data_IF_727679862933
#
_entry.id   IF_727679862933
#
_cell.length_a   1.000
_cell.length_b   1.000
_cell.length_c   1.000
_cell.angle_alpha   90.00
_cell.angle_beta   90.00
_cell.angle_gamma   90.00
#
_symmetry.space_group_name_H-M   'P 1'
#
loop_
_entity.id
_entity.type
_entity.pdbx_description
1 polymer ?
#
# COMPACT_ATOMS: atom_id res chain seq x y z
N UNK A 1 -6.46 -14.12 -5.99
CA UNK A 1 -5.38 -14.43 -5.20
C UNK A 1 -3.98 -14.73 -5.82
N UNK A 2 -2.82 -14.16 -6.03
CA UNK A 2 -1.57 -14.28 -6.69
C UNK A 2 -0.70 -14.98 -6.45
N UNK A 3 0.15 -16.23 -6.38
CA UNK A 3 0.43 -16.48 -5.66
C UNK A 3 1.85 -17.16 -6.48
N UNK A 4 3.23 -16.54 -6.14
CA UNK A 4 4.20 -16.44 -7.14
C UNK A 4 5.55 -17.37 -5.79
N UNK A 5 5.80 -18.44 -6.41
CA UNK A 5 6.99 -19.30 -5.83
C UNK A 5 8.32 -18.73 -6.18
N UNK A 6 9.24 -17.60 -5.74
CA UNK A 6 10.32 -17.30 -5.78
C UNK A 6 11.32 -18.09 -5.88
N UNK A 7 11.40 -18.74 -4.46
CA UNK A 7 12.45 -19.58 -4.51
C UNK A 7 11.82 -20.86 -3.81
N UNK A 8 12.65 -22.12 -3.21
CA UNK A 8 11.73 -23.07 -2.69
C UNK A 8 11.16 -22.93 -1.22
N UNK A 9 11.75 -21.85 -0.43
CA UNK A 9 11.55 -21.42 0.37
C UNK A 9 10.87 -20.41 0.58
N UNK A 10 10.44 -19.38 -0.47
CA UNK A 10 10.44 -18.53 -0.34
C UNK A 10 8.98 -18.07 -1.22
N UNK A 11 8.08 -17.85 -0.80
CA UNK A 11 6.46 -17.61 -1.60
C UNK A 11 5.67 -16.37 -1.06
N UNK A 12 5.69 -15.59 -2.53
CA UNK A 12 4.69 -13.81 -2.60
C UNK A 12 3.36 -14.13 -2.97
N UNK A 13 2.92 -13.76 -1.85
CA UNK A 13 1.16 -13.83 -2.19
C UNK A 13 0.48 -12.31 -2.50
N UNK A 14 -0.06 -11.87 -3.64
CA UNK A 14 -0.65 -11.09 -3.97
C UNK A 14 -1.96 -10.74 -4.03
N UNK A 15 -2.69 -9.96 -3.30
CA UNK A 15 -4.14 -9.45 -3.82
C UNK A 15 -4.11 -8.18 -3.89
N UNK A 16 -4.97 -8.00 -5.30
CA UNK A 16 -5.32 -6.72 -5.79
C UNK A 16 -6.19 -5.97 -5.03
N UNK A 17 -6.99 -6.21 -4.06
CA UNK A 17 -7.92 -5.29 -3.19
C UNK A 17 -7.76 -5.79 -1.74
N UNK A 18 -8.32 -4.69 -1.23
CA UNK A 18 -8.54 -5.20 0.48
C UNK A 18 -9.25 -5.90 0.59
N UNK A 19 -10.27 -6.10 -0.20
CA UNK A 19 -11.91 -7.04 -0.21
C UNK A 19 -11.62 -8.44 -0.37
N UNK A 20 -10.51 -8.65 -1.71
CA UNK A 20 -9.91 -9.95 -1.42
C UNK A 20 -9.67 -10.75 -0.95
N UNK A 21 -8.12 -9.67 0.37
CA UNK A 21 -7.75 -10.23 1.29
C UNK A 21 -8.75 -10.61 1.93
N UNK A 22 -9.59 -9.78 2.41
CA UNK A 22 -10.52 -10.08 3.55
C UNK A 22 -11.48 -11.22 3.60
N UNK A 23 -12.11 -11.69 2.06
CA UNK A 23 -12.83 -12.64 1.82
C UNK A 23 -12.14 -13.88 2.11
N UNK A 24 -11.11 -13.97 1.40
CA UNK A 24 -9.84 -14.80 1.60
C UNK A 24 -10.27 -15.33 3.27
N UNK A 25 -9.81 -14.35 3.99
CA UNK A 25 -9.40 -14.65 5.79
C UNK A 25 -10.80 -15.36 6.48
N UNK A 26 -12.15 -14.46 5.80
CA UNK A 26 -13.38 -15.30 6.06
C UNK A 26 -13.32 -16.79 6.33
N UNK A 27 -13.45 -17.05 4.33
CA UNK A 27 -13.73 -17.99 3.94
C UNK A 27 -13.02 -19.22 3.81
N UNK A 28 -11.16 -18.88 4.54
CA UNK A 28 -11.01 -20.04 4.46
C UNK A 28 -10.73 -20.87 6.08
N UNK A 29 -11.01 -22.09 6.56
CA UNK A 29 -10.76 -22.26 7.50
C UNK A 29 -9.11 -22.18 7.99
N UNK A 30 -9.43 -22.99 9.02
CA UNK A 30 -8.00 -22.65 10.05
C UNK A 30 -7.02 -23.98 9.33
N UNK A 31 -5.67 -23.39 9.34
CA UNK A 31 -5.24 -24.89 8.98
C UNK A 31 -4.45 -25.71 9.19
N UNK A 32 -3.82 -27.16 9.04
CA UNK A 32 -3.53 -27.88 10.16
C UNK A 32 -2.88 -27.92 11.11
N UNK A 33 -1.64 -26.43 10.60
CA UNK A 33 -0.45 -25.74 12.10
C UNK A 33 -1.32 -25.31 13.36
N UNK A 34 -2.66 -24.32 13.06
CA UNK A 34 -3.26 -24.09 14.32
C UNK A 34 -4.49 -24.15 14.30
N UNK A 35 -5.28 -25.47 13.61
CA UNK A 35 -6.48 -25.94 13.98
C UNK A 35 -6.81 -26.03 15.46
N UNK A 36 -5.73 -26.80 16.26
CA UNK A 36 -5.69 -26.60 17.75
C UNK A 36 -5.02 -26.52 18.54
N UNK A 37 -4.54 -25.08 18.21
CA UNK A 37 -3.79 -24.27 18.57
C UNK A 37 -4.46 -22.92 18.91
N UNK A 38 -3.65 -21.76 19.76
CA UNK A 38 -4.16 -20.52 20.33
C UNK A 38 -4.53 -19.37 19.16
N UNK A 39 -5.07 -18.88 18.94
CA UNK A 39 -5.19 -18.09 17.98
C UNK A 39 -5.50 -16.56 18.26
N UNK A 40 -3.82 -15.77 18.08
CA UNK A 40 -3.75 -14.28 18.66
C UNK A 40 -4.61 -13.62 17.51
N UNK A 41 -5.36 -13.71 16.38
CA UNK A 41 -5.68 -13.23 16.16
C UNK A 41 -7.56 -12.78 16.26
N UNK A 42 -7.63 -13.57 16.75
CA UNK A 42 -9.49 -13.87 18.05
C UNK A 42 -9.04 -13.54 19.33
N UNK A 43 -8.09 -14.25 19.99
CA UNK A 43 -7.81 -14.16 21.69
C UNK A 43 -6.95 -13.25 21.82
N UNK A 44 -6.08 -12.22 21.02
CA UNK A 44 -5.01 -11.13 21.40
C UNK A 44 -5.37 -10.15 22.17
N UNK A 45 -5.01 -9.77 22.94
CA UNK A 45 -4.95 -8.44 24.26
C UNK A 45 -5.43 -7.30 23.72
N UNK A 46 -6.15 -6.59 24.22
CA UNK A 46 -6.98 -4.81 23.83
C UNK A 46 -5.30 -4.28 23.64
N UNK A 47 -4.28 -4.43 24.58
CA UNK A 47 -3.27 -3.85 24.93
C UNK A 47 -2.57 -3.97 23.52
N UNK A 48 -2.32 -5.20 22.94
CA UNK A 48 -1.78 -5.53 22.10
C UNK A 48 -2.11 -5.31 20.74
N UNK A 49 -3.32 -5.72 20.40
CA UNK A 49 -4.33 -5.50 19.05
C UNK A 49 -4.78 -4.05 18.85
N UNK A 50 -5.03 -3.14 20.37
CA UNK A 50 -5.56 -2.18 20.46
C UNK A 50 -7.39 -2.36 19.86
N UNK A 51 -8.04 -3.49 19.28
CA UNK A 51 -9.17 -3.97 19.43
C UNK A 51 -9.47 -5.08 20.80
N UNK A 52 -10.64 -5.03 20.81
CA UNK A 52 -11.39 -6.30 22.28
C UNK A 52 -11.08 -7.49 21.35
N UNK A 53 -12.24 -8.19 19.82
CA UNK A 53 -12.08 -9.21 19.41
C UNK A 53 -11.86 -8.58 17.91
N UNK A 54 -11.44 -10.10 16.63
CA UNK A 54 -11.79 -9.95 15.51
C UNK A 54 -12.89 -9.20 15.20
N UNK A 55 -14.14 -9.39 15.23
CA UNK A 55 -15.22 -8.73 14.89
C UNK A 55 -15.24 -6.95 14.89
N UNK A 56 -14.64 -7.00 15.47
CA UNK A 56 -14.60 -5.24 16.18
C UNK A 56 -13.62 -4.88 15.30
N UNK A 57 -11.95 -5.36 15.06
CA UNK A 57 -11.47 -5.20 13.42
C UNK A 57 -11.80 -5.47 12.39
N UNK A 58 -12.92 -6.09 12.06
CA UNK A 58 -13.40 -6.56 10.95
C UNK A 58 -14.64 -5.52 10.62
N UNK A 59 -15.00 -4.92 11.50
CA UNK A 59 -16.06 -3.62 11.65
C UNK A 59 -15.12 -2.53 11.02
N UNK A 60 -13.96 -2.06 11.50
CA UNK A 60 -12.89 -0.90 11.52
C UNK A 60 -12.52 -1.04 10.33
N UNK A 61 -12.31 -2.37 9.78
CA UNK A 61 -11.86 -2.38 8.63
C UNK A 61 -12.85 -1.74 7.69
N UNK A 62 -14.26 -2.69 7.74
CA UNK A 62 -15.47 -2.09 6.83
C UNK A 62 -15.74 -0.23 6.74
N UNK A 63 -16.37 -0.20 8.18
CA UNK A 63 -16.63 1.23 7.65
C UNK A 63 -15.57 2.36 7.98
N UNK A 64 -14.28 1.97 8.43
CA UNK A 64 -12.88 2.66 8.17
C UNK A 64 -13.04 3.36 9.66
N UNK A 65 -11.47 3.87 10.19
CA UNK A 65 -11.43 4.85 11.68
C UNK A 65 -11.62 5.85 11.59
N UNK A 66 -12.47 6.58 11.27
CA UNK A 66 -12.91 7.77 11.50
C UNK A 66 -12.36 9.08 12.22
N UNK A 67 -12.12 8.31 13.84
CA UNK A 67 -11.56 9.11 14.50
C UNK A 67 -9.71 9.16 14.32
N UNK A 68 -9.47 8.49 14.16
CA UNK A 68 -7.72 8.40 13.53
C UNK A 68 -7.65 9.20 11.98
N UNK A 69 -8.65 8.88 11.58
CA UNK A 69 -8.80 9.74 9.63
C UNK A 69 -8.97 11.13 9.90
N UNK A 70 -9.76 11.72 10.92
CA UNK A 70 -9.71 13.11 11.50
C UNK A 70 -8.28 13.89 12.01
N UNK A 71 -7.71 12.78 12.86
CA UNK A 71 -6.66 13.23 13.56
C UNK A 71 -5.36 13.30 12.39
N UNK A 72 -5.08 12.52 11.55
CA UNK A 72 -4.80 12.00 10.22
C UNK A 72 -4.41 13.35 9.31
N UNK A 73 -5.74 13.81 8.87
CA UNK A 73 -6.36 14.59 7.82
C UNK A 73 -5.59 16.31 8.97
N UNK A 74 -6.06 16.53 9.81
CA UNK A 74 -5.08 17.33 10.73
C UNK A 74 -3.86 17.78 10.40
N UNK A 75 -3.23 16.18 11.04
CA UNK A 75 -1.50 16.35 10.60
C UNK A 75 -1.41 16.32 9.19
N UNK A 76 -2.06 15.85 8.39
CA UNK A 76 -0.94 16.41 7.04
C UNK A 76 -2.05 17.23 6.06
N UNK A 77 -3.46 18.37 6.81
CA UNK A 77 -3.78 19.45 5.64
C UNK A 77 -2.60 20.84 5.86
N UNK A 78 -1.49 20.62 6.99
CA UNK A 78 -0.85 21.43 6.56
C UNK A 78 0.28 21.36 5.24
N UNK A 79 0.18 19.91 4.58
CA UNK A 79 0.87 19.98 3.37
C UNK A 79 0.20 19.89 2.22
N UNK A 80 -1.38 20.74 2.13
CA UNK A 80 -2.44 20.75 1.00
C UNK A 80 -1.08 22.05 0.01
N UNK A 81 -0.41 21.80 -0.52
CA UNK A 81 -0.29 22.60 -1.86
C UNK A 81 -0.90 22.14 -3.10
N UNK A 82 -1.73 23.04 -3.75
CA UNK A 82 -2.54 22.70 -4.68
C UNK A 82 -2.21 21.88 -5.60
N UNK A 83 -2.52 21.19 -6.10
CA UNK A 83 -1.85 19.63 -7.19
C UNK A 83 -2.93 21.01 -9.03
N UNK A 84 -2.16 21.44 -9.44
CA UNK A 84 -2.49 22.32 -10.70
C UNK A 84 -1.67 20.89 -11.49
N UNK A 85 -2.49 20.18 -12.36
CA UNK A 85 -1.83 19.17 -13.42
C UNK A 85 -0.93 20.42 -14.40
N UNK A 86 0.59 19.78 -14.31
CA UNK A 86 1.30 20.21 -15.54
C UNK A 86 0.56 20.19 -17.14
N UNK A 87 0.54 21.10 -17.16
CA UNK A 87 -0.70 21.44 -19.01
C UNK A 87 0.63 21.76 -20.02
N UNK A 88 0.74 20.71 -20.89
CA UNK A 88 1.64 21.16 -21.91
C UNK A 88 1.02 21.58 -23.34
N UNK A 89 1.41 22.47 -24.00
CA UNK A 89 0.78 23.09 -25.38
C UNK A 89 0.85 21.23 -26.58
N UNK A 90 0.14 20.87 -26.89
CA UNK A 90 -0.13 20.10 -27.89
C UNK A 90 -0.67 20.71 -29.32
N UNK A 91 -0.16 20.26 -30.35
CA UNK A 91 -0.48 20.59 -31.82
C UNK A 91 -1.59 19.73 -31.99
N UNK A 92 -3.36 20.44 -31.83
CA UNK A 92 -4.31 19.29 -32.47
C UNK A 92 -4.94 20.03 -34.01
N UNK A 93 -5.52 19.25 -34.47
CA UNK A 93 -6.38 19.96 -36.22
C UNK A 93 -7.81 20.46 -35.79
N UNK A 94 -7.86 21.98 -36.04
CA UNK A 94 -9.34 22.34 -36.10
C UNK A 94 -9.74 23.06 -37.09
N UNK A 95 -10.73 23.66 -36.97
CA UNK A 95 -11.40 24.66 -38.25
C UNK A 95 -10.82 26.01 -38.10
N UNK A 96 -10.17 26.48 -36.74
CA UNK A 96 -9.33 27.66 -36.71
C UNK A 96 -8.40 27.63 -35.96
N UNK A 97 -7.14 28.15 -36.69
CA UNK A 97 -5.86 27.76 -36.14
C UNK A 97 -5.06 28.60 -36.45
N UNK A 98 -3.56 28.51 -36.06
CA UNK A 98 -2.69 29.91 -35.86
C UNK A 98 -1.82 29.62 -37.62
N UNK A 99 -2.06 28.18 -38.33
CA UNK A 99 -0.76 27.43 -39.57
C UNK A 99 -2.09 26.71 -40.04
N UNK A 100 -2.07 26.86 -41.38
CA UNK A 100 -3.13 26.15 -42.14
C UNK A 100 -2.01 24.56 -43.09
N UNK A 101 -2.44 24.17 -42.73
CA UNK A 101 -2.47 22.80 -43.92
C UNK A 101 -3.24 22.86 -45.03
N UNK A 102 -2.11 23.31 -45.97
CA UNK A 102 -2.64 23.55 -47.39
C UNK A 102 -3.26 22.16 -47.83
N UNK A 103 -2.85 21.13 -47.77
CA UNK A 103 -3.19 19.84 -48.60
C UNK A 103 -4.52 19.55 -47.91
N UNK A 104 -4.80 19.11 -46.84
CA UNK A 104 -6.23 19.10 -46.01
C UNK A 104 -7.46 20.19 -46.32
N UNK A 105 -6.97 21.32 -46.86
CA UNK A 105 -7.50 22.60 -47.14
C UNK A 105 -8.46 21.88 -48.87
N UNK A 106 -7.68 21.64 -49.32
CA UNK A 106 -7.73 21.57 -51.05
C UNK A 106 -8.51 20.23 -51.00
N UNK A 107 -8.40 19.43 -50.00
CA UNK A 107 -9.43 18.46 -49.94
C UNK A 107 -11.08 18.89 -49.33
N UNK A 108 -10.81 19.92 -48.97
CA UNK A 108 -12.22 20.61 -48.69
C UNK A 108 -12.33 19.64 -47.04
N UNK A 109 -11.68 19.52 -46.31
CA UNK A 109 -11.65 18.71 -44.85
C UNK A 109 -11.43 19.83 -43.81
N UNK A 110 -12.66 20.09 -42.94
CA UNK A 110 -13.22 21.25 -42.44
C UNK A 110 -11.74 21.54 -41.27
N UNK A 111 -11.09 20.34 -40.66
CA UNK A 111 -10.10 20.40 -40.01
C UNK A 111 -8.67 20.61 -40.60
N UNK A 112 -8.41 21.93 -40.87
CA UNK A 112 -7.12 21.77 -42.19
C UNK A 112 -6.15 22.61 -41.12
N UNK A 113 -6.41 23.41 -40.05
CA UNK A 113 -5.83 24.30 -39.36
C UNK A 113 -5.04 23.70 -38.08
N UNK A 114 -3.89 23.79 -38.18
CA UNK A 114 -3.24 23.77 -36.72
C UNK A 114 -3.42 24.97 -35.60
N UNK A 115 -4.37 24.30 -34.66
CA UNK A 115 -4.49 24.99 -33.29
C UNK A 115 -2.95 23.92 -32.01
N UNK A 116 -3.17 25.16 -30.75
CA UNK A 116 -2.72 24.64 -29.50
C UNK A 116 -3.91 24.10 -28.67
N UNK A 117 -4.00 22.91 -28.19
CA UNK A 117 -4.76 22.75 -26.90
C UNK A 117 -4.10 22.18 -25.85
N UNK A 118 -3.67 22.98 -24.89
CA UNK A 118 -3.63 22.65 -23.38
C UNK A 118 -4.18 21.00 -23.36
N UNK A 119 -3.13 19.78 -23.18
CA UNK A 119 -3.34 18.58 -22.73
C UNK A 119 -2.75 18.77 -21.20
N UNK A 120 -3.27 18.12 -20.40
CA UNK A 120 -2.55 17.47 -19.09
C UNK A 120 -1.39 16.62 -19.45
N UNK A 121 -1.05 16.60 -18.80
CA UNK A 121 1.13 15.44 -19.01
C UNK A 121 0.22 14.08 -18.20
N UNK A 122 0.40 13.40 -18.69
CA UNK A 122 0.14 11.99 -18.26
C UNK A 122 0.89 11.05 -17.09
N UNK A 123 0.63 11.67 -15.82
CA UNK A 123 1.32 11.89 -14.84
C UNK A 123 1.91 10.06 -14.09
N UNK A 124 3.55 10.24 -14.03
CA UNK A 124 3.93 8.83 -14.16
C UNK A 124 3.08 8.26 -13.24
N UNK A 125 2.90 6.77 -12.79
CA UNK A 125 2.48 6.06 -11.47
C UNK A 125 3.72 5.21 -11.00
N UNK A 126 3.65 5.32 -9.56
CA UNK A 126 4.81 4.86 -8.94
C UNK A 126 4.15 3.96 -8.07
N UNK A 127 4.74 2.62 -7.81
CA UNK A 127 4.45 1.43 -6.83
C UNK A 127 5.34 1.62 -5.61
N UNK A 128 4.62 2.06 -4.52
CA UNK A 128 4.64 2.02 -3.23
C UNK A 128 4.39 0.41 -2.32
N UNK A 129 5.34 0.21 -1.64
CA UNK A 129 5.37 -0.55 -0.33
C UNK A 129 5.50 -0.55 0.34
N UNK A 130 4.80 -0.15 1.71
CA UNK A 130 4.87 0.41 3.19
C UNK A 130 4.94 -1.37 3.85
N UNK A 131 6.24 -1.70 4.20
CA UNK A 131 6.29 -2.95 5.14
C UNK A 131 5.62 -2.25 6.06
N UNK A 132 5.00 -3.62 6.81
CA UNK A 132 4.28 -3.30 8.25
C UNK A 132 4.74 -4.66 9.07
N UNK A 133 5.93 -5.04 8.65
CA UNK A 133 6.69 -5.79 9.61
C UNK A 133 7.15 -6.12 10.92
N UNK A 134 6.27 -5.43 11.74
CA UNK A 134 6.62 -4.81 13.57
C UNK A 134 6.73 -6.21 14.16
N UNK A 135 7.73 -5.74 15.39
CA UNK A 135 8.16 -7.09 15.92
C UNK A 135 7.24 -6.85 17.47
N UNK A 136 6.10 -7.88 18.16
CA UNK A 136 5.32 -8.14 19.38
C UNK A 136 5.52 -7.05 19.92
N UNK A 137 7.39 -6.80 20.48
CA UNK A 137 7.53 -5.28 21.04
C UNK A 137 7.68 -4.62 20.80
N UNK A 138 7.07 -3.92 19.47
CA UNK A 138 7.24 -2.38 19.58
C UNK A 138 5.25 -2.22 19.52
N UNK A 139 5.82 -1.14 20.56
CA UNK A 139 4.34 -0.23 20.88
C UNK A 139 3.38 -0.12 19.54
N UNK A 140 1.62 0.01 20.13
CA UNK A 140 1.14 0.59 19.09
C UNK A 140 1.34 1.90 18.80
N UNK A 141 1.59 2.62 19.52
CA UNK A 141 1.67 4.45 19.21
C UNK A 141 3.14 4.70 18.75
N UNK A 142 4.08 3.89 18.34
CA UNK A 142 4.92 3.73 17.90
C UNK A 142 4.95 3.18 15.99
N UNK A 143 3.95 2.44 16.10
CA UNK A 143 3.07 1.79 14.68
C UNK A 143 2.63 3.02 13.99
N UNK A 144 1.44 3.78 15.02
CA UNK A 144 0.96 5.15 14.13
C UNK A 144 1.60 5.90 13.92
N UNK A 145 2.67 6.65 14.56
CA UNK A 145 3.64 7.54 14.21
C UNK A 145 4.40 6.73 12.97
N UNK A 146 4.88 5.84 12.57
CA UNK A 146 5.51 5.35 11.30
C UNK A 146 4.55 5.21 10.51
N UNK A 147 3.50 4.98 10.83
CA UNK A 147 2.29 4.93 9.32
C UNK A 147 1.60 6.19 8.71
N UNK A 148 2.08 7.52 10.37
CA UNK A 148 1.67 8.50 9.39
C UNK A 148 2.59 9.34 8.78
N UNK A 149 3.97 8.94 8.94
CA UNK A 149 5.06 9.37 8.11
C UNK A 149 4.87 8.88 6.71
N UNK A 150 4.84 6.98 6.85
CA UNK A 150 4.38 6.90 5.55
C UNK A 150 3.06 7.61 4.51
N UNK A 151 1.90 8.06 5.27
CA UNK A 151 1.22 8.80 4.37
C UNK A 151 1.38 9.53 4.60
N UNK A 152 2.75 10.67 4.83
CA UNK A 152 2.81 12.32 4.59
C UNK A 152 3.57 11.83 3.30
N UNK A 153 4.59 10.76 3.28
CA UNK A 153 5.56 10.53 2.20
C UNK A 153 5.07 10.44 0.86
N UNK A 154 3.38 9.48 1.16
CA UNK A 154 2.69 9.17 -0.17
C UNK A 154 1.78 11.09 -0.57
N UNK A 155 1.84 12.10 0.58
CA UNK A 155 1.05 12.71 -0.41
C UNK A 155 1.84 13.39 -0.61
N UNK A 156 3.00 13.98 -0.32
CA UNK A 156 4.43 14.89 -1.01
C UNK A 156 4.67 14.33 -2.23
N UNK A 157 4.46 13.04 -2.66
CA UNK A 157 4.48 12.33 -4.19
C UNK A 157 3.83 12.44 -5.17
N UNK A 158 2.03 12.45 -4.19
CA UNK A 158 1.06 13.05 -4.59
C UNK A 158 0.60 14.55 -5.17
N UNK A 159 1.11 14.87 -4.57
CA UNK A 159 1.20 16.61 -4.28
C UNK A 159 2.55 17.29 -5.42
N UNK A 160 3.58 16.14 -5.96
CA UNK A 160 4.55 16.54 -7.58
C UNK A 160 4.10 15.82 -8.26
N UNK A 161 2.91 15.39 -8.23
CA UNK A 161 2.18 15.34 -9.20
C UNK A 161 2.42 13.47 -9.93
N UNK A 162 2.52 12.79 -9.11
CA UNK A 162 2.50 10.92 -9.19
C UNK A 162 1.63 10.70 -8.82
N UNK A 163 0.88 9.86 -9.56
CA UNK A 163 0.30 8.77 -9.34
C UNK A 163 0.50 7.62 -8.64
N UNK A 164 0.17 7.48 -7.22
CA UNK A 164 0.66 6.57 -6.31
C UNK A 164 0.00 5.04 -5.90
N UNK A 165 0.42 4.18 -6.59
CA UNK A 165 -0.53 2.64 -6.29
C UNK A 165 0.41 2.62 -4.81
N UNK A 166 -0.40 2.47 -3.54
CA UNK A 166 -0.06 2.09 -2.47
C UNK A 166 -0.05 0.84 -2.04
N UNK A 167 0.58 -0.18 -1.68
CA UNK A 167 0.50 -1.96 -1.24
C UNK A 167 0.89 -1.89 0.16
N UNK A 168 0.49 -2.69 1.18
CA UNK A 168 1.13 -3.10 2.41
C UNK A 168 1.73 -4.48 2.06
N UNK A 169 2.56 -4.66 2.73
CA UNK A 169 3.27 -5.51 2.40
C UNK A 169 3.88 -6.48 3.84
N UNK A 170 3.80 -7.26 4.35
CA UNK A 170 3.92 -8.20 5.00
C UNK A 170 5.13 -9.48 4.51
N UNK A 171 6.12 -9.59 5.39
CA UNK A 171 7.13 -10.62 4.59
C UNK A 171 7.44 -11.73 6.50
N UNK A 172 7.56 -12.62 6.76
CA UNK A 172 7.69 -13.49 7.61
C UNK A 172 8.54 -14.71 7.24
N UNK A 173 9.11 -14.83 8.66
CA UNK A 173 10.02 -16.44 8.29
C UNK A 173 10.33 -17.20 9.56
N UNK A 174 9.60 -18.71 9.27
CA UNK A 174 9.84 -19.54 10.09
C UNK A 174 10.54 -20.44 10.44
N UNK A 175 11.09 -21.66 11.28
CA UNK A 175 11.38 -23.06 10.76
C UNK A 175 12.54 -23.25 10.41
N UNK A 176 12.97 -24.57 10.65
CA UNK A 176 14.48 -24.78 9.86
C UNK A 176 13.65 -26.61 9.36
N UNK A 177 14.20 -26.49 7.89
CA UNK A 177 14.60 -25.64 6.69
C UNK A 177 13.59 -24.03 6.91
N UNK A 178 14.41 -23.17 6.76
CA UNK A 178 13.33 -21.85 7.10
C UNK A 178 12.12 -21.65 5.50
N UNK A 179 10.92 -21.49 6.15
CA UNK A 179 10.04 -20.88 5.20
C UNK A 179 9.72 -19.48 5.59
N UNK A 180 9.47 -18.59 4.17
CA UNK A 180 9.31 -17.25 4.31
C UNK A 180 8.10 -17.01 3.45
N UNK A 181 7.05 -16.20 3.62
CA UNK A 181 6.03 -15.55 3.20
C UNK A 181 5.95 -13.98 3.14
N UNK A 182 5.58 -13.87 2.16
CA UNK A 182 5.34 -12.35 1.55
C UNK A 182 3.96 -12.33 1.26
N UNK A 183 2.95 -11.11 2.02
CA UNK A 183 2.36 -11.08 1.63
C UNK A 183 1.63 -9.65 1.31
N UNK A 184 1.45 -9.43 0.40
CA UNK A 184 1.81 -8.04 -0.58
C UNK A 184 0.02 -7.77 -0.65
N UNK A 185 -0.98 -6.60 0.27
CA UNK A 185 -2.16 -6.44 -0.40
C UNK A 185 -1.97 -4.92 -0.45
N UNK A 186 -2.85 -4.92 -2.39
CA UNK A 186 -2.80 -3.48 -2.43
C UNK A 186 -4.42 -2.95 -1.54
N UNK A 187 -4.08 -1.78 -0.82
CA UNK A 187 -4.77 -0.70 -0.51
C UNK A 187 -5.09 0.74 -1.12
N UNK A 188 -4.62 1.02 -2.30
CA UNK A 188 -5.01 1.80 -3.38
C UNK A 188 -4.09 2.16 -4.42
N UNK A 189 -5.16 2.35 -5.81
CA UNK A 189 -4.75 2.51 -6.80
C UNK A 189 -4.61 3.64 -7.26
N UNK A 190 -3.63 3.39 -8.45
CA UNK A 190 -3.06 5.08 -8.92
C UNK A 190 -4.25 5.75 -9.76
N UNK A 191 -5.52 5.29 -10.11
CA UNK A 191 -6.58 5.76 -10.45
C UNK A 191 -7.48 6.19 -8.84
N UNK A 192 -7.50 6.05 -8.08
CA UNK A 192 -8.40 6.16 -6.89
C UNK A 192 -7.64 7.39 -6.09
N UNK A 193 -8.33 8.17 -6.03
CA UNK A 193 -8.17 9.73 -4.94
C UNK A 193 -8.22 8.82 -3.57
N UNK A 194 -6.61 9.64 -3.05
CA UNK A 194 -6.67 9.08 -1.55
C UNK A 194 -7.79 9.50 -0.22
N UNK A 195 -8.31 8.32 -0.13
CA UNK A 195 -9.39 8.44 0.66
C UNK A 195 -8.73 8.12 2.45
N UNK A 196 -8.22 9.10 2.72
CA UNK A 196 -7.63 9.05 4.34
C UNK A 196 -8.43 7.95 5.32
N UNK A 197 -9.82 7.81 5.31
CA UNK A 197 -10.46 7.03 6.41
C UNK A 197 -10.15 5.60 5.83
N UNK A 198 -10.70 5.37 4.68
CA UNK A 198 -10.19 4.03 4.35
C UNK A 198 -8.71 3.29 4.22
N UNK A 199 -8.06 4.63 4.31
CA UNK A 199 -6.47 3.88 4.56
C UNK A 199 -5.96 4.34 6.05
N UNK A 200 -6.78 4.76 6.87
CA UNK A 200 -6.48 4.86 8.35
C UNK A 200 -6.42 3.48 8.97
N UNK A 201 -7.31 2.52 8.83
CA UNK A 201 -7.50 1.21 9.46
C UNK A 201 -6.24 0.53 9.05
N UNK A 202 -5.90 -0.02 7.62
CA UNK A 202 -5.40 -1.35 6.89
C UNK A 202 -3.52 -0.60 6.93
N UNK A 203 -3.40 1.01 7.09
CA UNK A 203 -1.58 1.62 6.64
C UNK A 203 -1.78 1.53 8.38
N UNK A 204 -2.62 2.31 9.91
CA UNK A 204 -2.20 2.75 10.79
C UNK A 204 -2.22 2.07 12.06
N UNK A 205 -3.57 1.13 11.75
CA UNK A 205 -4.58 0.30 12.89
C UNK A 205 -3.57 -1.02 13.84
N UNK A 206 -3.07 -1.22 14.45
CA UNK A 206 -2.01 -2.25 15.10
C UNK A 206 -2.85 -3.73 14.55
N UNK A 207 -4.06 -3.72 14.61
CA UNK A 207 -5.18 -5.12 14.18
C UNK A 207 -4.82 -5.87 13.05
N UNK A 208 -4.22 -4.63 12.37
CA UNK A 208 -3.95 -5.36 10.63
C UNK A 208 -3.16 -5.99 10.65
N UNK A 209 -1.85 -5.48 11.29
CA UNK A 209 -0.72 -6.80 11.33
C UNK A 209 -1.02 -7.43 12.95
N UNK A 210 -1.73 -7.26 13.36
CA UNK A 210 -1.60 -8.63 14.78
C UNK A 210 -3.53 -8.93 14.79
N UNK A 211 -4.05 -8.56 13.82
CA UNK A 211 -5.30 -10.17 13.74
C UNK A 211 -5.48 -9.90 12.00
N UNK A 212 -5.65 -9.47 11.32
CA UNK A 212 -5.79 -9.64 9.94
C UNK A 212 -4.53 -10.24 9.55
N UNK A 213 -3.43 -9.94 9.25
CA UNK A 213 -2.03 -10.51 8.72
C UNK A 213 -1.71 -12.16 10.05
N UNK A 214 -2.44 -11.83 11.29
CA UNK A 214 -2.06 -12.93 12.17
C UNK A 214 -2.94 -14.32 11.59
N UNK A 215 -4.56 -13.80 11.27
CA UNK A 215 -5.36 -14.35 10.53
C UNK A 215 -5.19 -15.24 9.06
N UNK A 216 -4.16 -14.53 8.39
CA UNK A 216 -3.88 -15.14 6.88
C UNK A 216 -2.72 -15.93 7.44
N UNK A 217 -1.78 -16.04 8.63
CA UNK A 217 -0.69 -16.51 8.77
C UNK A 217 -1.56 -18.18 9.30
N UNK A 218 -2.77 -18.59 9.74
CA UNK A 218 -3.39 -18.89 10.43
C UNK A 218 -4.25 -20.01 9.68
N UNK A 219 -4.62 -19.19 8.85
CA UNK A 219 -5.62 -19.96 7.66
C UNK A 219 -4.55 -20.53 6.55
N UNK A 220 -3.51 -19.67 6.09
CA UNK A 220 -2.70 -20.10 4.80
C UNK A 220 -1.97 -21.87 4.65
N UNK A 221 -2.16 -22.30 3.74
CA UNK A 221 -2.31 -23.91 3.84
C UNK A 221 -0.38 -24.19 3.95
N UNK A 222 0.16 -23.30 3.27
CA UNK A 222 1.59 -23.75 3.22
C UNK A 222 1.83 -23.68 4.47
N UNK A 223 1.55 -23.47 5.76
CA UNK A 223 2.29 -22.44 6.76
C UNK A 223 2.53 -23.79 7.63
N UNK A 224 3.59 -23.43 8.41
CA UNK A 224 4.11 -24.65 9.23
C UNK A 224 4.48 -24.86 10.43
N UNK A 225 3.91 -26.01 11.51
CA UNK A 225 3.92 -25.81 12.90
C UNK A 225 5.08 -24.91 14.01
N UNK A 226 5.79 -24.59 12.60
CA UNK A 226 7.14 -23.49 13.29
C UNK A 226 7.00 -21.99 13.38
N UNK A 227 5.22 -21.72 13.05
CA UNK A 227 4.52 -20.21 12.96
C UNK A 227 4.35 -20.45 14.42
N UNK A 228 3.61 -21.15 14.98
CA UNK A 228 2.51 -21.06 16.03
C UNK A 228 3.26 -20.86 17.22
N UNK A 229 4.16 -20.29 17.39
CA UNK A 229 4.79 -19.77 18.93
C UNK A 229 5.10 -18.42 18.74
N UNK A 230 4.63 -17.90 17.17
CA UNK A 230 5.28 -16.22 17.15
C UNK A 230 4.70 -15.52 16.00
N UNK A 231 4.33 -16.30 15.02
CA UNK A 231 3.79 -15.86 13.82
C UNK A 231 5.37 -15.70 13.02
N UNK A 232 6.06 -15.81 13.12
CA UNK A 232 7.66 -16.06 12.32
C UNK A 232 8.03 -14.39 12.72
N UNK A 233 9.33 -14.28 12.24
CA UNK A 233 10.27 -13.60 12.54
C UNK A 233 9.90 -12.45 11.06
N UNK A 234 9.79 -11.62 11.37
CA UNK A 234 10.23 -10.08 10.13
C UNK A 234 11.04 -10.34 9.30
N UNK A 235 10.65 -10.10 8.10
CA UNK A 235 11.78 -10.30 6.75
C UNK A 235 12.50 -8.61 7.22
N UNK A 236 14.01 -8.68 6.72
CA UNK A 236 14.95 -7.82 6.78
C UNK A 236 14.09 -7.07 5.54
N UNK A 237 14.66 -5.92 5.47
CA UNK A 237 14.20 -4.74 4.68
C UNK A 237 15.06 -5.25 3.24
N UNK A 238 16.35 -5.29 2.90
CA UNK A 238 17.43 -5.85 2.34
C UNK A 238 16.38 -7.33 1.17
N UNK A 239 15.86 -7.96 1.67
CA UNK A 239 15.24 -9.09 1.13
C UNK A 239 13.37 -8.50 0.74
N UNK A 240 13.01 -7.53 1.52
CA UNK A 240 12.20 -7.09 0.46
C UNK A 240 12.69 -6.46 -0.56
N UNK A 241 13.36 -5.71 -0.64
CA UNK A 241 13.93 -5.02 -1.72
C UNK A 241 14.35 -5.92 -2.63
N UNK A 242 14.78 -7.05 -2.41
CA UNK A 242 15.33 -8.12 -3.61
C UNK A 242 14.00 -8.52 -4.35
N UNK A 243 12.84 -8.44 -3.60
CA UNK A 243 11.58 -9.35 -3.99
C UNK A 243 11.42 -8.34 -5.02
N UNK A 244 10.92 -6.97 -4.31
CA UNK A 244 10.35 -6.48 -5.13
C UNK A 244 10.93 -5.32 -6.09
N UNK A 245 11.88 -5.81 -6.86
CA UNK A 245 12.82 -4.94 -7.70
C UNK A 245 12.17 -4.24 -8.88
N UNK A 246 12.38 -2.87 -9.03
CA UNK A 246 11.31 -1.56 -9.65
C UNK A 246 10.18 -0.96 -9.16
N UNK A 247 10.11 -1.62 -7.60
CA UNK A 247 9.29 -0.68 -6.74
C UNK A 247 9.84 -0.07 -5.49
N UNK A 248 9.05 0.98 -4.94
CA UNK A 248 10.35 1.21 -3.67
C UNK A 248 9.18 1.03 -2.46
N UNK A 249 9.96 0.57 -1.67
CA UNK A 249 9.72 -0.10 -0.55
C UNK A 249 9.88 1.06 0.99
N UNK A 250 8.89 1.30 1.36
CA UNK A 250 9.01 2.68 2.69
C UNK A 250 9.21 0.99 3.64
N UNK A 251 10.00 1.40 4.86
CA UNK A 251 10.59 -0.05 5.20
C UNK A 251 9.70 0.49 6.50
N UNK A 252 9.50 -0.29 7.64
CA UNK A 252 8.83 -0.48 8.97
C UNK A 252 9.19 0.55 9.65
N UNK A 253 10.48 0.97 10.00
CA UNK A 253 10.93 2.10 10.33
C UNK A 253 11.39 3.05 9.74
N UNK A 254 10.95 4.08 9.45
CA UNK A 254 11.16 5.85 8.61
C UNK A 254 12.14 6.21 9.49
N UNK A 255 13.58 6.19 9.05
CA UNK A 255 14.72 6.50 10.05
C UNK A 255 14.74 7.99 9.63
N UNK A 256 14.96 8.32 8.27
CA UNK A 256 14.97 9.57 7.33
C UNK A 256 13.59 10.20 7.95
N UNK A 257 14.25 11.89 8.57
CA UNK A 257 12.71 12.80 8.48
C UNK A 257 11.93 13.25 7.22
N UNK A 258 11.19 12.70 7.05
CA UNK A 258 10.10 12.98 5.79
C UNK A 258 10.50 14.50 5.22
N UNK A 259 10.65 15.26 6.30
CA UNK A 259 10.89 16.82 5.11
C UNK A 259 12.26 16.40 4.59
N UNK A 260 13.52 15.63 4.74
CA UNK A 260 14.57 15.86 3.89
C UNK A 260 14.32 15.00 2.63
N UNK A 261 13.22 13.79 2.64
CA UNK A 261 12.52 13.11 1.27
C UNK A 261 11.98 14.23 0.51
N UNK A 262 12.59 14.75 -0.87
CA UNK A 262 12.48 15.40 -1.58
C UNK A 262 12.02 15.40 -2.92
N UNK A 263 12.62 13.64 -3.19
CA UNK A 263 12.58 13.42 -4.54
C UNK A 263 12.23 11.90 -4.37
N UNK A 264 11.99 10.66 -5.32
CA UNK A 264 11.96 9.58 -5.85
C UNK A 264 12.94 8.83 -5.14
N UNK A 265 14.02 9.46 -5.90
CA UNK A 265 15.83 8.56 -5.38
C UNK A 265 15.96 8.68 -4.07
N UNK A 266 15.37 9.82 -3.28
CA UNK A 266 15.75 9.39 -1.57
C UNK A 266 14.92 8.58 -0.90
N UNK A 267 13.87 7.88 -1.71
CA UNK A 267 13.25 6.58 -1.25
C UNK A 267 13.79 5.46 -1.22
N UNK A 268 15.00 5.11 -1.73
CA UNK A 268 15.21 3.95 -2.14
C UNK A 268 16.48 3.78 -0.74
N UNK A 269 17.23 4.50 0.06
CA UNK A 269 17.78 4.96 1.17
C UNK A 269 16.74 5.24 2.43
N UNK A 270 15.51 5.15 2.42
CA UNK A 270 14.61 5.35 3.72
C UNK A 270 15.01 4.30 4.52
#
# INVERSE_FOLDING_TARGET
MRVNQITNKTEVIEYDSLQEFYQYLVSTPFNEAFCWEKHSSVEGSYYFTKTKDFNEAVELFRNGWSDMATKLVQKLKVIESKIEPTMKPRNVLGVAGYQVIVPLYLQGIPNNMVTKKMVPVKQKVITLNKSIDYNAGVSADRIIEESVKAMQIVKKLEAQGYRCNLNIVLGTTAGYPSKQFVVKVRIKSANEKLNVSKLAFPLVHPSMLRRLFFRFIEVYPHVTKSFVSGYGTPATSDEMRNIFKGEYLLPNFIKKDVNTIKTIDDLENV
#
